data_IF_006134806065
#
_entry.id   IF_006134806065
#
_cell.length_a   1.000
_cell.length_b   1.000
_cell.length_c   1.000
_cell.angle_alpha   90.00
_cell.angle_beta   90.00
_cell.angle_gamma   90.00
#
_symmetry.space_group_name_H-M   'P 1'
#
loop_
_entity.id
_entity.type
_entity.pdbx_description
1 polymer ?
#
# COMPACT_ATOMS: atom_id res chain seq x y z
N UNK A 1 -4.73 10.18 27.40
CA UNK A 1 -4.92 9.09 27.67
C UNK A 1 -4.41 8.58 25.92
N UNK A 2 -3.34 7.92 26.02
CA UNK A 2 -2.69 6.99 25.01
C UNK A 2 -3.10 5.82 25.46
N UNK A 3 -3.78 5.35 24.23
CA UNK A 3 -4.09 3.86 24.30
C UNK A 3 -2.93 2.94 24.16
N UNK A 4 -1.88 1.97 24.82
CA UNK A 4 -0.66 1.44 24.62
C UNK A 4 -1.18 1.15 23.20
N UNK A 5 0.10 1.31 21.86
CA UNK A 5 -0.50 1.30 20.56
C UNK A 5 -0.23 -0.93 20.91
N UNK A 6 -1.08 -1.54 20.36
CA UNK A 6 -0.98 -3.16 19.70
C UNK A 6 0.24 -3.71 18.69
N UNK A 7 1.16 -4.23 19.46
CA UNK A 7 2.05 -4.66 18.29
C UNK A 7 1.52 -5.40 16.96
N UNK A 8 1.95 -5.18 16.23
CA UNK A 8 1.44 -5.72 14.64
C UNK A 8 2.79 -6.78 14.25
N UNK A 9 2.28 -7.67 13.02
CA UNK A 9 3.06 -7.90 12.11
C UNK A 9 3.44 -7.57 10.80
N UNK A 10 3.88 -6.94 10.27
CA UNK A 10 4.74 -6.55 8.76
C UNK A 10 4.64 -8.17 8.22
N UNK A 11 4.03 -7.96 6.67
CA UNK A 11 4.98 -9.25 6.37
C UNK A 11 4.82 -8.08 4.92
N UNK A 12 5.98 -8.22 3.87
CA UNK A 12 6.45 -7.62 2.59
C UNK A 12 6.95 -8.42 1.41
N UNK A 13 6.03 -8.25 0.66
CA UNK A 13 6.68 -9.43 -0.71
C UNK A 13 6.16 -8.68 -2.00
N UNK A 14 6.91 -8.68 -2.95
CA UNK A 14 7.04 -8.23 -4.46
C UNK A 14 6.26 -9.83 -5.09
N UNK A 15 5.43 -8.82 -5.84
CA UNK A 15 4.89 -9.57 -7.22
C UNK A 15 4.51 -9.27 -8.39
N UNK A 16 4.96 -10.13 -9.18
CA UNK A 16 5.29 -9.57 -11.03
C UNK A 16 4.12 -10.18 -11.57
N UNK A 17 3.29 -8.84 -11.65
CA UNK A 17 1.99 -9.36 -13.06
C UNK A 17 2.48 -9.14 -14.22
N UNK A 18 1.97 -10.23 -14.97
CA UNK A 18 2.32 -10.15 -16.61
C UNK A 18 1.30 -9.48 -17.05
N UNK A 19 1.47 -8.95 -17.98
CA UNK A 19 0.13 -8.00 -18.57
C UNK A 19 -0.35 -8.66 -19.64
N UNK A 20 -1.85 -9.16 -19.77
CA UNK A 20 -2.03 -9.64 -21.17
C UNK A 20 -1.15 -8.71 -22.30
N UNK A 21 -1.20 -7.94 -22.39
CA UNK A 21 -0.49 -7.29 -23.38
C UNK A 21 0.39 -6.43 -23.33
N UNK A 22 1.68 -6.22 -24.21
CA UNK A 22 2.19 -5.11 -23.48
C UNK A 22 2.45 -3.88 -23.67
N UNK A 23 2.41 -3.19 -22.65
CA UNK A 23 1.97 -1.60 -22.80
C UNK A 23 2.87 -0.99 -23.11
N UNK A 24 2.61 0.32 -24.12
CA UNK A 24 3.79 0.97 -24.71
C UNK A 24 3.40 2.59 -24.78
N UNK A 25 4.41 2.95 -23.99
CA UNK A 25 4.30 4.54 -24.00
C UNK A 25 5.66 5.22 -25.24
N UNK A 26 6.12 6.30 -24.95
CA UNK A 26 6.93 6.44 -25.90
C UNK A 26 8.47 6.23 -24.80
N UNK A 27 8.93 5.88 -25.77
CA UNK A 27 10.69 5.21 -25.15
C UNK A 27 10.43 4.06 -23.91
N UNK A 28 9.60 3.47 -24.09
CA UNK A 28 9.45 2.40 -23.18
C UNK A 28 8.21 0.86 -23.48
N UNK A 29 8.83 -0.08 -23.17
CA UNK A 29 7.67 -0.89 -22.84
C UNK A 29 7.52 -2.14 -22.23
N UNK A 30 6.70 -2.15 -21.18
CA UNK A 30 6.49 -2.91 -20.53
C UNK A 30 5.67 -4.43 -20.38
N UNK A 31 6.21 -5.25 -20.23
CA UNK A 31 5.47 -6.55 -20.51
C UNK A 31 5.18 -7.07 -19.14
N UNK A 32 4.97 -6.53 -18.02
CA UNK A 32 4.94 -7.24 -16.71
C UNK A 32 4.50 -5.61 -15.41
N UNK A 33 4.21 -5.86 -14.72
CA UNK A 33 3.96 -4.60 -13.77
C UNK A 33 4.51 -5.20 -12.09
N UNK A 34 5.60 -5.29 -11.90
CA UNK A 34 5.97 -5.27 -10.63
C UNK A 34 5.67 -4.42 -9.17
N UNK A 35 4.86 -5.19 -7.90
CA UNK A 35 4.44 -4.11 -6.77
C UNK A 35 5.08 -4.83 -5.73
N UNK A 36 4.78 -3.94 -4.52
CA UNK A 36 4.97 -4.52 -3.47
C UNK A 36 3.65 -4.24 -3.08
N UNK A 37 3.49 -5.75 -2.02
CA UNK A 37 2.76 -6.06 -1.10
C UNK A 37 2.84 -5.77 0.21
N UNK A 38 2.33 -5.14 1.03
CA UNK A 38 2.59 -4.70 2.52
C UNK A 38 1.18 -5.00 2.76
N UNK A 39 1.56 -6.57 3.89
CA UNK A 39 0.31 -6.89 4.52
C UNK A 39 0.97 -6.89 6.28
N UNK A 40 -0.15 -6.10 6.98
CA UNK A 40 0.02 -5.75 8.37
C UNK A 40 -0.85 -6.56 9.10
N UNK A 41 -0.90 -7.37 10.02
CA UNK A 41 -1.92 -8.22 11.30
C UNK A 41 -1.71 -7.69 12.48
N UNK A 42 -2.73 -7.91 12.89
CA UNK A 42 -3.18 -7.16 14.75
C UNK A 42 -3.88 -8.07 14.73
N UNK A 43 -4.08 -9.71 15.68
CA UNK A 43 -5.07 -10.87 16.17
C UNK A 43 -5.77 -11.34 14.89
N UNK A 44 -6.70 -10.84 14.81
CA UNK A 44 -7.46 -11.42 14.00
C UNK A 44 -7.78 -10.40 12.66
N UNK A 45 -7.30 -9.42 12.74
CA UNK A 45 -7.41 -7.97 11.97
C UNK A 45 -6.28 -8.09 11.07
N UNK A 46 -6.52 -8.12 9.66
CA UNK A 46 -5.31 -8.11 8.15
C UNK A 46 -6.02 -6.28 7.56
N UNK A 47 -5.19 -6.41 7.08
CA UNK A 47 -5.12 -5.32 6.19
C UNK A 47 -4.23 -4.82 5.14
N UNK A 48 -4.02 -5.03 3.97
CA UNK A 48 -3.17 -5.04 2.82
C UNK A 48 -2.91 -3.97 1.65
N UNK A 49 -1.96 -3.62 1.51
CA UNK A 49 -1.82 -2.31 0.81
C UNK A 49 -1.02 -2.88 -0.62
N UNK A 50 -0.95 -2.10 -1.96
CA UNK A 50 0.30 -2.34 -2.99
C UNK A 50 0.47 -1.09 -3.64
N UNK A 51 1.67 -0.99 -4.12
CA UNK A 51 2.05 -0.13 -4.82
C UNK A 51 3.31 -0.54 -6.08
N UNK A 52 2.90 -0.22 -7.19
CA UNK A 52 4.23 -0.52 -8.01
C UNK A 52 5.25 0.83 -7.87
N UNK A 53 5.21 1.84 -7.65
CA UNK A 53 5.73 2.89 -7.43
C UNK A 53 6.09 3.68 -8.72
N UNK A 54 7.08 4.33 -8.74
CA UNK A 54 7.62 5.31 -10.33
C UNK A 54 8.58 5.21 -10.82
N UNK A 55 8.70 4.49 -11.88
CA UNK A 55 10.01 4.29 -12.61
C UNK A 55 11.40 5.55 -12.48
N UNK A 56 10.65 6.41 -12.98
CA UNK A 56 11.42 8.20 -13.16
C UNK A 56 11.62 8.91 -11.79
N UNK A 57 11.26 8.21 -10.94
CA UNK A 57 11.42 9.07 -9.40
C UNK A 57 12.48 8.10 -8.22
N UNK A 58 12.92 6.84 -8.96
CA UNK A 58 13.70 5.73 -8.29
C UNK A 58 13.02 5.24 -7.28
N UNK A 59 11.73 4.90 -7.61
CA UNK A 59 10.48 4.80 -6.48
C UNK A 59 9.92 3.61 -6.98
N UNK A 60 11.31 2.66 -7.06
CA UNK A 60 11.45 0.70 -7.60
C UNK A 60 10.80 -0.23 -6.60
N UNK A 61 10.49 -1.48 -7.09
CA UNK A 61 10.10 -2.08 -5.86
C UNK A 61 10.77 -2.33 -4.93
N UNK A 62 12.61 -2.81 -5.43
CA UNK A 62 14.12 -2.87 -4.71
C UNK A 62 13.67 -1.62 -3.68
N UNK A 63 13.57 -0.20 -3.64
CA UNK A 63 13.86 0.62 -3.20
C UNK A 63 12.73 0.85 -2.00
N UNK A 64 11.15 0.20 -2.58
CA UNK A 64 9.86 0.49 -2.07
C UNK A 64 10.16 -0.59 -0.26
N UNK A 65 10.68 -1.67 -1.03
CA UNK A 65 10.56 -2.61 -0.25
C UNK A 65 12.08 -2.45 1.29
N UNK A 66 13.24 -1.84 0.79
CA UNK A 66 14.04 -1.15 1.78
C UNK A 66 14.12 -0.13 2.67
N UNK A 67 12.89 0.71 1.92
CA UNK A 67 12.51 1.99 2.77
C UNK A 67 11.33 1.30 3.81
N UNK A 68 10.47 0.13 3.85
CA UNK A 68 9.67 -0.54 4.41
C UNK A 68 10.50 -1.52 5.55
N UNK A 69 11.67 -2.13 5.06
CA UNK A 69 12.08 -2.84 6.06
C UNK A 69 12.90 -1.85 6.84
N UNK A 70 13.59 -0.84 6.65
CA UNK A 70 14.24 0.33 7.26
C UNK A 70 13.54 0.47 9.05
N UNK A 71 11.87 1.07 8.43
CA UNK A 71 11.21 1.58 9.39
C UNK A 71 10.47 0.12 10.04
N UNK A 72 10.80 -1.39 9.64
CA UNK A 72 10.24 -2.12 10.29
C UNK A 72 9.82 -2.41 11.89
N UNK A 73 10.56 -1.74 12.76
CA UNK A 73 10.58 -1.43 14.08
C UNK A 73 9.01 -0.81 14.47
N UNK A 74 9.05 0.72 14.12
CA UNK A 74 8.04 1.41 14.33
C UNK A 74 6.98 1.00 14.04
N UNK A 75 6.67 0.29 12.35
CA UNK A 75 5.95 0.07 11.99
C UNK A 75 5.11 -0.69 13.10
N UNK A 76 5.43 -2.49 13.42
CA UNK A 76 5.66 -3.11 13.94
C UNK A 76 5.13 -2.63 15.45
N UNK A 77 5.63 -1.48 15.71
CA UNK A 77 5.12 -0.98 17.28
C UNK A 77 3.55 -0.51 16.86
N UNK A 78 2.99 -0.38 15.82
CA UNK A 78 1.71 -0.04 15.89
C UNK A 78 1.25 1.46 15.42
N UNK A 79 2.21 1.96 14.48
CA UNK A 79 2.27 3.45 13.45
C UNK A 79 0.50 3.46 13.06
N UNK A 80 0.49 4.99 13.71
CA UNK A 80 -1.00 5.28 12.81
C UNK A 80 -0.80 5.86 11.45
N UNK A 81 -1.80 5.81 10.80
CA UNK A 81 -1.80 6.72 9.37
C UNK A 81 -1.17 8.30 9.56
N UNK A 82 -1.33 8.61 10.60
CA UNK A 82 -0.63 10.14 10.94
C UNK A 82 0.70 10.02 11.15
N UNK A 83 1.64 9.20 11.65
CA UNK A 83 2.70 8.78 12.18
C UNK A 83 3.26 8.42 10.61
N UNK A 84 2.73 7.70 10.09
CA UNK A 84 3.65 7.01 9.11
C UNK A 84 3.80 8.30 7.74
N UNK A 85 3.14 9.43 7.82
CA UNK A 85 3.60 10.57 7.11
C UNK A 85 4.84 10.65 7.55
N UNK A 86 4.94 10.94 8.65
CA UNK A 86 6.51 11.73 8.91
C UNK A 86 7.48 10.62 9.01
N UNK A 87 7.03 9.51 9.23
CA UNK A 87 8.16 8.22 8.83
C UNK A 87 8.29 7.99 7.78
N UNK A 88 7.50 8.20 6.49
CA UNK A 88 8.34 7.62 5.07
C UNK A 88 7.52 8.71 4.22
N UNK A 89 8.52 9.41 3.24
CA UNK A 89 8.50 10.24 2.25
C UNK A 89 7.03 9.90 1.40
N UNK A 90 6.17 10.68 0.50
CA UNK A 90 5.75 10.49 -0.32
C UNK A 90 6.52 9.54 -1.14
N UNK A 91 6.20 8.64 -1.84
CA UNK A 91 6.09 7.38 -2.78
C UNK A 91 5.42 6.17 -2.55
N UNK A 92 5.70 5.19 -2.94
CA UNK A 92 5.36 4.08 -3.53
C UNK A 92 5.22 2.88 -1.86
N UNK A 93 6.08 3.30 -1.05
CA UNK A 93 6.18 2.05 -0.16
C UNK A 93 5.26 2.46 0.65
N UNK A 94 5.23 4.12 1.31
CA UNK A 94 4.09 5.08 1.74
C UNK A 94 2.29 4.40 1.01
N UNK A 95 2.28 4.53 -0.05
CA UNK A 95 1.06 4.12 -0.31
C UNK A 95 0.83 2.52 0.18
N UNK A 96 1.54 1.81 -0.07
CA UNK A 96 1.14 -0.07 0.30
C UNK A 96 0.94 0.09 1.71
N UNK A 97 1.68 0.89 2.86
CA UNK A 97 1.88 0.87 4.00
C UNK A 97 0.38 1.66 4.13
N UNK A 98 -0.04 2.97 3.55
CA UNK A 98 -1.10 3.63 4.00
C UNK A 98 -2.27 3.16 3.82
N UNK A 99 -2.27 2.01 2.28
CA UNK A 99 -3.43 1.26 2.66
C UNK A 99 -3.43 0.37 3.19
N UNK A 100 -2.86 -0.48 3.79
CA UNK A 100 -2.80 -1.50 4.59
C UNK A 100 -3.42 -1.06 6.08
N UNK A 101 -3.01 -0.12 6.62
CA UNK A 101 -3.18 0.45 7.55
C UNK A 101 -4.96 0.79 7.39
N UNK A 102 -5.52 1.49 6.07
CA UNK A 102 -6.82 1.59 6.25
C UNK A 102 -8.00 0.47 6.12
N UNK A 103 -6.74 -0.58 5.47
CA UNK A 103 -7.81 -1.94 5.63
C UNK A 103 -7.63 -2.27 7.04
N UNK A 104 -6.66 -2.94 7.53
CA UNK A 104 -6.54 -2.85 8.90
C UNK A 104 -7.36 -2.18 9.55
N UNK A 105 -7.55 -0.75 10.10
CA UNK A 105 -8.32 -0.38 10.87
C UNK A 105 -9.87 -0.87 10.49
N UNK A 106 -10.29 -1.05 8.94
CA UNK A 106 -11.59 -0.89 8.89
C UNK A 106 -12.13 -2.40 9.48
N UNK A 107 -11.08 -3.20 9.62
CA UNK A 107 -11.29 -4.63 9.75
C UNK A 107 -11.51 -4.38 11.43
N UNK A 108 -10.68 -4.13 12.30
CA UNK A 108 -10.61 -3.61 13.38
C UNK A 108 -12.05 -3.06 13.85
N UNK A 109 -12.33 -1.70 13.11
CA UNK A 109 -14.12 -1.27 13.50
C UNK A 109 -15.11 -2.12 13.04
N UNK A 110 -14.91 -2.98 12.14
CA UNK A 110 -16.11 -3.80 11.25
C UNK A 110 -16.78 -3.22 10.67
N UNK A 111 -16.21 -2.41 10.10
CA UNK A 111 -16.73 -1.29 9.19
C UNK A 111 -16.30 -0.77 7.76
N UNK A 112 -16.73 -1.05 6.05
CA UNK A 112 -15.97 -1.02 4.92
C UNK A 112 -14.86 0.87 5.05
N UNK A 113 -13.79 0.26 4.76
CA UNK A 113 -12.93 1.62 4.45
C UNK A 113 -13.92 3.03 4.18
N UNK A 114 -14.69 3.40 3.01
CA UNK A 114 -15.29 3.98 2.73
C UNK A 114 -16.08 4.63 3.92
N UNK A 115 -16.75 4.05 4.87
CA UNK A 115 -17.59 4.31 5.85
C UNK A 115 -16.69 5.05 6.83
N UNK A 116 -15.28 4.09 7.32
CA UNK A 116 -14.35 4.81 7.95
C UNK A 116 -13.83 6.11 7.52
N UNK A 117 -13.93 6.44 6.33
CA UNK A 117 -13.53 7.69 5.60
C UNK A 117 -14.53 8.52 5.71
N UNK A 118 -15.43 8.51 6.00
CA UNK A 118 -16.64 9.44 6.37
C UNK A 118 -17.60 9.63 4.90
N UNK A 119 -16.72 9.02 3.60
CA UNK A 119 -17.27 8.93 2.14
C UNK A 119 -18.82 7.69 1.82
N UNK A 120 -19.50 8.49 0.70
CA UNK A 120 -21.00 7.37 1.08
C UNK A 120 -20.46 5.82 0.36
N UNK A 121 -20.84 5.27 -0.19
CA UNK A 121 -20.72 4.03 -0.74
C UNK A 121 -20.19 4.36 -1.97
N UNK A 122 -18.54 3.31 -2.54
CA UNK A 122 -18.37 3.70 -3.77
C UNK A 122 -19.91 3.38 -4.50
N UNK A 123 -19.68 3.63 -5.98
CA UNK A 123 -20.60 3.71 -6.99
C UNK A 123 -19.66 3.07 -8.27
N UNK A 124 -19.75 2.00 -8.90
CA UNK A 124 -19.23 1.77 -10.79
C UNK A 124 -19.41 3.18 -11.28
N UNK A 125 -17.71 3.40 -11.84
CA UNK A 125 -17.82 4.97 -12.74
C UNK A 125 -16.95 3.94 -13.95
N UNK A 126 -17.38 5.06 -14.98
CA UNK A 126 -16.54 4.36 -16.42
C UNK A 126 -15.59 5.25 -16.15
N UNK A 127 -14.76 4.38 -16.61
CA UNK A 127 -12.76 4.36 -16.94
C UNK A 127 -12.53 4.26 -17.83
N UNK A 128 -10.92 4.74 -18.68
CA UNK A 128 -10.60 4.57 -19.91
C UNK A 128 -9.87 3.15 -20.08
N UNK A 129 -9.58 2.95 -21.18
CA UNK A 129 -9.30 1.90 -21.54
C UNK A 129 -7.74 2.95 -22.57
N UNK A 130 -6.71 2.16 -21.96
CA UNK A 130 -5.70 2.65 -23.03
C UNK A 130 -4.90 1.70 -23.47
N UNK A 131 -4.91 2.43 -25.17
CA UNK A 131 -4.91 1.56 -25.93
C UNK A 131 -3.01 1.74 -26.18
N UNK A 132 -2.41 0.47 -26.74
CA UNK A 132 -0.78 0.27 -26.70
C UNK A 132 -0.40 -0.65 -27.94
#
# INVERSE_FOLDING_TARGET
MSHPRSRVRLHVSTETLPLTTPFRITGYTFTDATVVVATIRDGDAEGRGEASGVYYLEDGPPEMVAAIEAQRGEIEAGVSRKDLRHLLPPGGARNALDCALWELEARRAGQPVWKLAGLQPPAPLVTTFTLG
#
